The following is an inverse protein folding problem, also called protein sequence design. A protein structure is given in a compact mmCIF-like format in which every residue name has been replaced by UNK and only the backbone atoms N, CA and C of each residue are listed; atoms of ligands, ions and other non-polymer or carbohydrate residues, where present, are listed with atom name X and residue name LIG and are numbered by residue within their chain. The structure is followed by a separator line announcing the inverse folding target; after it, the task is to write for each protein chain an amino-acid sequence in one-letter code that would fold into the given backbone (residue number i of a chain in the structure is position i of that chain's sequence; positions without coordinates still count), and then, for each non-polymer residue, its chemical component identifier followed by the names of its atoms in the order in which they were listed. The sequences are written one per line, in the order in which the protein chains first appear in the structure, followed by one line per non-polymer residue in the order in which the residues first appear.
data_IF_177488719994
#
_entry.id   IF_177488719994
#
_cell.length_a   1.000
_cell.length_b   1.000
_cell.length_c   1.000
_cell.angle_alpha   90.00
_cell.angle_beta   90.00
_cell.angle_gamma   90.00
#
_symmetry.space_group_name_H-M   'P 1'
#
loop_
_entity.id
_entity.type
_entity.pdbx_description
1 polymer ?
#
# COMPACT_ATOMS: atom_id res chain seq x y z
N UNK A 1 -11.13 9.51 13.13
CA UNK A 1 -12.11 10.09 13.70
C UNK A 1 -11.83 10.02 14.84
N UNK A 2 -11.16 8.94 16.11
CA UNK A 2 -11.48 7.96 16.88
C UNK A 2 -11.01 8.95 18.18
N UNK A 3 -9.97 10.00 18.20
CA UNK A 3 -9.72 10.94 19.23
C UNK A 3 -10.83 12.47 19.81
N UNK A 4 -12.01 12.30 18.48
CA UNK A 4 -12.93 12.91 18.99
C UNK A 4 -14.39 12.02 19.21
N UNK A 5 -14.62 11.78 20.05
CA UNK A 5 -15.83 10.89 20.79
C UNK A 5 -17.13 11.69 20.54
N UNK A 6 -17.41 13.03 20.25
CA UNK A 6 -18.51 13.63 20.02
C UNK A 6 -18.90 13.83 19.10
N UNK A 7 -17.70 13.61 17.96
CA UNK A 7 -18.16 13.98 16.13
C UNK A 7 -18.52 12.98 15.51
N UNK A 8 -19.52 13.43 14.92
CA UNK A 8 -20.26 12.63 13.78
C UNK A 8 -18.94 11.92 12.66
N UNK A 9 -19.04 10.44 12.73
CA UNK A 9 -17.96 9.79 11.90
C UNK A 9 -18.69 9.94 10.36
N UNK A 10 -19.78 10.49 9.99
CA UNK A 10 -20.05 10.73 8.78
C UNK A 10 -19.64 11.71 7.81
N UNK A 11 -19.46 11.16 6.59
CA UNK A 11 -19.19 12.12 5.89
C UNK A 11 -20.05 12.88 5.02
N UNK A 12 -19.64 13.65 4.29
CA UNK A 12 -20.57 14.87 3.18
C UNK A 12 -19.75 15.63 2.76
N UNK A 13 -19.78 16.84 2.26
CA UNK A 13 -19.53 18.16 2.00
C UNK A 13 -18.12 18.66 2.61
N UNK A 14 -18.19 18.68 3.92
CA UNK A 14 -17.20 19.37 4.86
C UNK A 14 -16.77 18.27 4.89
N UNK A 15 -15.23 18.44 4.61
CA UNK A 15 -14.21 17.67 4.94
C UNK A 15 -13.43 17.81 5.86
N UNK A 16 -13.22 16.18 7.11
CA UNK A 16 -13.14 16.00 8.09
C UNK A 16 -11.34 14.90 8.03
N UNK A 17 -11.26 15.15 6.92
CA UNK A 17 -9.64 14.04 6.71
C UNK A 17 -8.65 15.03 7.42
N UNK A 18 -7.52 14.35 7.87
CA UNK A 18 -6.42 15.19 8.34
C UNK A 18 -4.75 15.03 7.60
N UNK A 19 -5.42 13.93 6.67
CA UNK A 19 -4.44 13.90 5.87
C UNK A 19 -4.98 12.68 4.66
N UNK A 20 -3.85 12.30 3.76
CA UNK A 20 -4.53 12.01 2.79
C UNK A 20 -2.98 10.93 2.38
N UNK A 21 -3.32 9.81 1.82
CA UNK A 21 -2.26 8.58 0.92
C UNK A 21 -2.61 8.51 -0.53
N UNK A 22 -1.68 8.18 -1.10
CA UNK A 22 -1.20 7.48 -2.10
C UNK A 22 -0.27 6.61 -2.14
N UNK A 23 -0.99 5.24 -3.36
CA UNK A 23 0.03 4.40 -3.61
C UNK A 23 -0.40 3.76 -5.27
N UNK A 24 0.54 3.07 -5.96
CA UNK A 24 0.99 3.30 -7.44
C UNK A 24 0.98 1.67 -7.38
N UNK A 25 -0.10 1.31 -8.11
CA UNK A 25 0.10 -0.12 -8.73
C UNK A 25 -0.45 0.00 -10.37
N UNK A 26 -0.05 -1.36 -10.51
CA UNK A 26 -0.40 -1.31 -12.33
C UNK A 26 -1.73 -2.09 -12.44
N UNK A 27 -2.48 -2.45 -11.43
CA UNK A 27 -4.21 -2.35 -11.45
C UNK A 27 -4.41 -1.91 -10.38
N UNK A 28 -5.92 -1.94 -10.14
CA UNK A 28 -6.65 -0.88 -9.54
C UNK A 28 -6.68 -1.65 -7.96
N UNK A 29 -6.88 -3.70 -8.29
CA UNK A 29 -6.70 -3.92 -6.96
C UNK A 29 -5.31 -3.87 -6.16
N UNK A 30 -4.38 -3.91 -6.74
CA UNK A 30 -3.29 -3.23 -6.22
C UNK A 30 -2.70 -2.03 -5.14
N UNK A 31 -2.96 -0.96 -5.98
CA UNK A 31 -3.03 0.32 -5.40
C UNK A 31 -3.90 0.57 -4.70
N UNK A 32 -5.49 0.00 -5.28
CA UNK A 32 -6.52 0.22 -3.62
C UNK A 32 -6.05 -0.68 -1.99
N UNK A 33 -5.35 -1.89 -2.23
CA UNK A 33 -5.03 -2.75 -0.88
C UNK A 33 -3.89 -1.93 -0.55
N UNK A 34 -3.08 -1.36 -1.09
CA UNK A 34 -1.61 -1.02 -0.81
C UNK A 34 -2.67 0.40 0.30
N UNK A 35 -2.92 1.22 -0.81
CA UNK A 35 -3.67 2.65 -0.37
C UNK A 35 -4.32 2.57 1.12
N UNK A 36 -5.06 1.38 1.47
CA UNK A 36 -5.45 1.16 2.48
C UNK A 36 -4.73 0.70 3.65
N UNK A 37 -3.68 0.03 3.24
CA UNK A 37 -2.16 -0.07 4.56
C UNK A 37 -1.34 1.22 4.83
N UNK A 38 -1.98 2.04 3.92
CA UNK A 38 -1.12 3.57 4.22
C UNK A 38 -2.08 4.06 4.93
N UNK A 39 -2.74 3.75 5.27
CA UNK A 39 -4.02 4.92 5.96
C UNK A 39 -3.82 4.27 7.48
N UNK A 40 -3.95 3.14 7.88
CA UNK A 40 -4.13 2.76 9.06
C UNK A 40 -3.10 1.45 9.23
N UNK A 41 -1.90 1.59 10.26
CA UNK A 41 -1.04 0.34 10.37
C UNK A 41 -2.04 -1.24 11.24
N UNK A 42 -3.41 -0.78 11.32
CA UNK A 42 -3.92 -1.58 11.78
C UNK A 42 -4.59 -2.43 10.94
N UNK A 43 -4.58 -1.61 9.94
CA UNK A 43 -5.40 -2.32 8.60
C UNK A 43 -4.25 -3.09 7.42
N UNK A 44 -4.64 -4.49 7.09
CA UNK A 44 -4.28 -5.34 6.59
C UNK A 44 -4.27 -5.27 4.49
N UNK A 45 -5.76 -4.49 3.99
CA UNK A 45 -5.69 -4.57 3.00
C UNK A 45 -7.62 -4.36 3.13
N UNK A 46 -7.92 -4.71 1.80
CA UNK A 46 -9.06 -4.73 1.83
C UNK A 46 -10.30 -5.96 2.70
N UNK A 47 -9.98 -6.07 4.48
CA UNK A 47 -10.41 -6.96 5.09
C UNK A 47 -12.02 -7.03 5.20
N UNK A 48 -12.60 -8.07 4.87
CA UNK A 48 -14.12 -7.94 5.02
C UNK A 48 -14.66 -8.54 6.73
N UNK A 49 -13.48 -8.93 7.06
CA UNK A 49 -13.77 -9.14 8.94
C UNK A 49 -13.64 -8.14 9.61
N UNK A 50 -13.43 -7.06 8.98
CA UNK A 50 -12.96 -5.72 10.07
C UNK A 50 -13.97 -4.70 10.60
N UNK A 51 -15.36 -5.11 9.88
CA UNK A 51 -16.62 -4.34 10.40
C UNK A 51 -17.70 -5.44 9.85
N UNK A 52 -18.72 -5.39 10.64
CA UNK A 52 -20.24 -6.09 10.05
C UNK A 52 -20.32 -5.25 9.06
N UNK A 53 -21.77 -5.62 7.98
CA UNK A 53 -22.53 -5.33 7.41
C UNK A 53 -23.73 -4.25 8.05
N UNK A 54 -23.54 -3.08 7.30
CA UNK A 54 -24.12 -2.09 8.14
C UNK A 54 -25.06 -1.33 6.74
N UNK A 55 -26.41 -1.71 6.24
CA UNK A 55 -27.09 -1.04 5.51
C UNK A 55 -26.64 0.64 5.46
N UNK A 56 -27.20 0.84 6.42
CA UNK A 56 -27.16 2.79 6.98
C UNK A 56 -25.49 2.83 6.49
N UNK A 57 -24.83 2.33 7.45
CA UNK A 57 -22.93 2.59 6.48
C UNK A 57 -23.29 2.91 5.12
N UNK A 58 -23.54 1.64 4.67
CA UNK A 58 -23.92 1.69 3.01
C UNK A 58 -24.36 2.81 2.01
N UNK A 59 -25.60 3.39 2.76
CA UNK A 59 -26.16 4.73 2.82
C UNK A 59 -25.46 5.78 2.37
N UNK A 60 -24.57 6.15 3.71
CA UNK A 60 -24.52 7.28 4.29
C UNK A 60 -22.82 6.94 4.82
N UNK A 61 -21.88 7.99 4.02
CA UNK A 61 -20.70 7.14 4.25
C UNK A 61 -20.07 7.69 5.28
N UNK A 62 -18.94 6.65 6.10
CA UNK A 62 -18.20 6.58 6.92
C UNK A 62 -16.99 6.83 6.20
N UNK A 63 -16.07 6.91 7.32
CA UNK A 63 -14.55 6.99 7.06
C UNK A 63 -14.21 5.56 7.17
N UNK A 64 -15.10 4.07 7.40
CA UNK A 64 -15.09 2.97 7.59
C UNK A 64 -15.90 2.40 6.58
N UNK A 65 -16.23 3.08 5.80
CA UNK A 65 -17.59 2.70 4.98
C UNK A 65 -16.77 1.64 3.68
N UNK A 66 -15.56 1.33 3.59
CA UNK A 66 -15.32 0.79 2.58
C UNK A 66 -14.95 -0.58 3.25
N UNK A 67 -14.64 -1.11 4.45
CA UNK A 67 -15.16 -2.16 5.23
C UNK A 67 -15.75 -2.84 5.05
N UNK A 68 -17.12 -2.25 5.55
CA UNK A 68 -18.62 -2.26 5.10
C UNK A 68 -18.91 -2.73 3.83
N UNK A 69 -18.44 -2.01 3.02
CA UNK A 69 -18.52 -2.79 1.41
C UNK A 69 -17.93 -4.18 1.15
N UNK A 70 -16.48 -4.22 1.86
CA UNK A 70 -16.11 -5.62 1.79
C UNK A 70 -16.61 -6.90 2.30
N UNK A 71 -17.73 -6.31 3.83
CA UNK A 71 -18.65 -7.37 4.64
C UNK A 71 -19.43 -7.29 3.60
N UNK A 72 -20.39 -6.85 2.70
CA UNK A 72 -21.27 -6.65 2.30
C UNK A 72 -20.99 -8.14 0.81
N UNK A 73 -20.13 -7.44 0.56
CA UNK A 73 -19.71 -8.46 -0.49
C UNK A 73 -19.68 -9.66 -0.68
N UNK A 74 -18.95 -10.26 0.97
CA UNK A 74 -18.65 -11.47 1.49
C UNK A 74 -20.42 -12.14 1.55
N UNK A 75 -21.04 -10.96 2.50
CA UNK A 75 -22.02 -11.89 2.53
C UNK A 75 -23.16 -12.18 1.29
N UNK A 76 -22.73 -11.71 0.21
CA UNK A 76 -23.42 -12.42 -1.15
C UNK A 76 -24.40 -11.11 -1.65
N UNK A 77 -23.77 -10.12 -1.39
CA UNK A 77 -25.00 -8.82 -2.24
C UNK A 77 -24.33 -8.50 -3.22
N UNK A 78 -24.75 -8.42 -4.35
CA UNK A 78 -24.87 -8.24 -6.01
C UNK A 78 -24.02 -6.62 -6.20
N UNK A 79 -23.27 -6.61 -7.14
CA UNK A 79 -22.20 -5.41 -7.83
C UNK A 79 -23.95 -4.34 -7.58
N UNK A 80 -25.08 -4.39 -8.23
CA UNK A 80 -26.22 -3.89 -8.49
C UNK A 80 -26.78 -3.52 -7.19
N UNK A 81 -26.87 -3.83 -5.88
CA UNK A 81 -27.21 -3.88 -4.92
C UNK A 81 -26.46 -2.88 -4.08
N UNK A 82 -25.38 -2.92 -4.25
CA UNK A 82 -24.47 -2.10 -3.96
C UNK A 82 -24.30 -0.78 -4.30
N UNK A 83 -24.37 -0.73 -5.44
CA UNK A 83 -24.45 0.61 -6.33
C UNK A 83 -25.79 1.21 -6.38
N UNK A 84 -26.51 0.52 -5.99
CA UNK A 84 -28.38 1.52 -5.42
C UNK A 84 -28.09 2.04 -3.91
N UNK A 85 -27.34 1.29 -3.33
CA UNK A 85 -27.04 1.71 -1.64
C UNK A 85 -26.19 3.31 -1.72
N UNK A 86 -24.96 2.37 -2.28
CA UNK A 86 -23.81 3.19 -2.20
C UNK A 86 -23.51 4.79 -3.46
N UNK A 87 -23.79 4.46 -4.60
CA UNK A 87 -23.41 5.49 -5.69
C UNK A 87 -22.22 4.92 -6.28
N UNK A 88 -21.77 4.35 -5.87
CA UNK A 88 -19.83 3.83 -5.91
C UNK A 88 -20.00 2.87 -7.13
N UNK A 89 -19.76 3.50 -8.37
CA UNK A 89 -19.60 3.15 -9.94
C UNK A 89 -19.38 1.33 -9.85
N UNK A 90 -19.69 0.94 -10.40
CA UNK A 90 -19.94 -0.35 -10.76
C UNK A 90 -18.44 -1.27 -11.23
N UNK A 91 -17.92 -0.78 -11.67
CA UNK A 91 -16.61 -0.88 -12.38
C UNK A 91 -15.71 -0.93 -10.64
N UNK A 92 -15.43 -0.10 -9.61
CA UNK A 92 -14.89 -0.04 -8.81
C UNK A 92 -15.50 -1.22 -7.75
N UNK A 93 -16.67 -1.68 -7.77
CA UNK A 93 -17.86 -2.80 -6.90
C UNK A 93 -16.96 -4.23 -7.48
N UNK A 94 -17.17 -3.92 -8.72
CA UNK A 94 -16.37 -5.01 -9.34
C UNK A 94 -14.79 -5.54 -9.12
N UNK A 95 -14.20 -4.65 -9.10
CA UNK A 95 -12.27 -4.83 -8.70
C UNK A 95 -12.75 -5.53 -7.26
N UNK A 96 -13.55 -4.46 -6.39
CA UNK A 96 -13.14 -4.96 -4.62
C UNK A 96 -14.16 -6.44 -4.69
N UNK A 97 -14.87 -6.54 -5.40
CA UNK A 97 -15.07 -7.87 -5.77
C UNK A 97 -14.47 -9.11 -5.94
N UNK A 98 -13.98 -9.05 -7.13
CA UNK A 98 -12.76 -9.53 -7.30
C UNK A 98 -11.54 -9.99 -6.06
N UNK A 99 -11.22 -8.83 -5.05
CA UNK A 99 -10.31 -9.12 -3.92
C UNK A 99 -11.16 -10.25 -2.70
N UNK A 100 -12.29 -9.89 -2.11
CA UNK A 100 -13.40 -10.50 -1.66
C UNK A 100 -13.26 -11.88 -2.14
N UNK A 101 -13.39 -12.29 -3.17
CA UNK A 101 -13.59 -13.59 -4.05
C UNK A 101 -12.19 -13.76 -3.91
N UNK A 102 -11.31 -13.83 -3.99
CA UNK A 102 -9.69 -14.49 -3.87
C UNK A 102 -9.44 -14.24 -2.80
N UNK A 103 -9.65 -13.29 -1.76
CA UNK A 103 -9.76 -14.17 -0.16
C UNK A 103 -10.69 -15.33 0.24
N UNK A 104 -11.86 -15.40 -0.05
CA UNK A 104 -12.35 -16.88 0.38
C UNK A 104 -11.89 -18.03 -0.63
N UNK A 105 -11.11 -17.77 -1.91
CA UNK A 105 -10.39 -19.07 -2.14
C UNK A 105 -8.87 -19.23 -1.50
N UNK A 106 -8.24 -18.29 -1.02
CA UNK A 106 -7.01 -18.47 -0.27
C UNK A 106 -7.87 -18.85 0.96
N UNK A 107 -8.69 -18.75 1.56
CA UNK A 107 -9.18 -19.36 2.82
C UNK A 107 -9.66 -20.75 2.93
N UNK A 108 -9.96 -21.25 1.75
CA UNK A 108 -9.76 -23.00 0.98
C UNK A 108 -8.67 -23.43 1.41
N UNK A 109 -7.49 -22.70 1.69
CA UNK A 109 -6.68 -23.34 0.94
C UNK A 109 -5.78 -22.85 2.53
N UNK A 110 -4.69 -24.09 2.87
CA UNK A 110 -3.86 -24.23 3.83
C UNK A 110 -2.32 -23.68 3.80
N UNK A 111 -1.42 -23.31 4.27
CA UNK A 111 -0.31 -23.17 3.84
C UNK A 111 0.99 -23.66 3.17
N UNK A 112 0.52 -25.03 3.39
CA UNK A 112 1.50 -25.83 2.60
C UNK A 112 0.72 -26.90 0.72
N UNK A 113 -0.45 -26.04 1.03
CA UNK A 113 -1.27 -26.16 0.14
C UNK A 113 -1.41 -25.09 -1.35
N UNK A 114 -1.07 -24.07 -0.89
CA UNK A 114 -0.66 -22.25 -1.47
C UNK A 114 0.44 -22.75 -2.73
N UNK A 115 -0.24 -23.08 -3.78
CA UNK A 115 1.01 -22.97 -5.12
C UNK A 115 1.49 -21.44 -5.33
N UNK A 116 2.71 -21.55 -5.89
CA UNK A 116 3.90 -20.58 -5.93
C UNK A 116 2.15 -19.19 -7.46
N UNK A 117 1.45 -20.54 -7.66
CA UNK A 117 0.67 -19.28 -8.57
C UNK A 117 -0.25 -18.38 -7.93
N UNK A 118 -0.65 -19.06 -6.80
CA UNK A 118 -1.58 -18.39 -5.85
C UNK A 118 -1.24 -17.51 -4.70
N UNK A 119 0.37 -17.75 -4.64
CA UNK A 119 0.80 -16.58 -3.95
C UNK A 119 0.98 -15.43 -4.68
N UNK A 120 1.39 -15.99 -6.38
CA UNK A 120 1.70 -15.12 -7.07
C UNK A 120 0.06 -14.03 -7.50
N UNK A 121 -0.55 -14.50 -8.14
CA UNK A 121 -2.24 -14.19 -7.85
C UNK A 121 -2.48 -13.23 -6.94
N UNK A 122 -2.18 -13.68 -5.67
CA UNK A 122 -2.70 -12.73 -4.79
C UNK A 122 -1.80 -11.63 -4.20
N UNK A 123 -0.56 -11.70 -4.74
CA UNK A 123 0.80 -10.39 -4.77
C UNK A 123 0.09 -9.87 -5.32
N UNK A 124 -0.43 -9.78 -6.98
CA UNK A 124 -0.76 -9.08 -8.44
C UNK A 124 -1.81 -8.18 -7.79
N UNK A 125 -2.91 -8.36 -6.96
CA UNK A 125 -4.09 -8.21 -6.32
C UNK A 125 -3.64 -7.48 -5.41
N UNK A 126 -2.76 -7.14 -5.08
CA UNK A 126 -2.09 -6.15 -3.82
C UNK A 126 -2.33 -6.64 -2.26
N UNK A 127 -2.25 -7.98 -2.04
CA UNK A 127 -2.56 -8.60 -1.11
C UNK A 127 -1.12 -8.68 0.00
N UNK A 128 -1.30 -7.81 1.18
CA UNK A 128 0.06 -8.23 1.86
C UNK A 128 0.55 -9.45 2.44
N UNK A 129 2.13 -10.32 2.57
CA UNK A 129 1.91 -11.31 3.16
C UNK A 129 1.46 -11.54 4.25
N UNK A 130 0.70 -10.38 5.46
CA UNK A 130 0.44 -10.93 6.59
C UNK A 130 -1.19 -10.94 5.87
N UNK A 131 -1.58 -10.47 4.81
CA UNK A 131 -3.18 -11.02 4.64
C UNK A 131 -3.75 -12.36 4.32
N UNK A 132 -2.48 -12.78 3.37
CA UNK A 132 -2.64 -13.87 2.72
C UNK A 132 -2.06 -15.03 4.45
N UNK A 133 -1.20 -14.79 5.16
CA UNK A 133 -1.05 -15.14 6.18
C UNK A 133 -2.34 -15.70 7.46
N UNK A 134 -3.03 -14.36 7.71
CA UNK A 134 -4.84 -14.69 8.07
C UNK A 134 -5.04 -15.73 7.62
N UNK A 135 -5.55 -15.47 6.04
CA UNK A 135 -6.67 -16.47 5.20
C UNK A 135 -5.81 -17.51 5.18
N UNK A 136 -4.62 -18.19 5.28
CA UNK A 136 -4.20 -19.44 5.26
C UNK A 136 -3.75 -20.07 6.73
N UNK A 137 -4.31 -19.14 7.88
CA UNK A 137 -3.77 -19.80 9.06
C UNK A 137 -2.13 -19.91 9.48
N UNK A 138 -1.44 -18.81 8.84
CA UNK A 138 -0.24 -19.46 8.92
C UNK A 138 0.17 -17.88 9.80
N UNK A 139 1.56 -17.53 9.92
CA UNK A 139 2.67 -15.94 10.26
C UNK A 139 3.03 -15.72 9.25
N UNK A 140 2.92 -14.28 9.36
CA UNK A 140 3.63 -13.69 8.33
C UNK A 140 4.52 -13.45 7.62
N UNK A 141 5.69 -14.03 8.58
CA UNK A 141 7.63 -14.62 8.42
C UNK A 141 7.32 -15.65 7.73
N UNK A 142 6.51 -16.51 7.65
CA UNK A 142 6.77 -18.14 7.04
C UNK A 142 6.10 -18.01 5.20
N UNK A 143 5.01 -17.10 5.71
CA UNK A 143 4.12 -16.72 4.03
C UNK A 143 5.80 -16.03 3.56
N UNK A 144 5.94 -15.26 4.34
CA UNK A 144 6.92 -14.14 2.88
C UNK A 144 8.24 -15.21 3.04
N UNK A 145 8.70 -15.99 3.76
CA UNK A 145 9.79 -17.10 3.93
C UNK A 145 9.43 -18.13 2.27
N UNK A 146 8.10 -18.36 2.39
CA UNK A 146 7.64 -19.37 1.25
C UNK A 146 7.48 -18.44 0.02
N UNK A 147 7.40 -17.17 -0.01
CA UNK A 147 7.19 -16.30 -1.21
C UNK A 147 8.49 -16.30 -2.03
N UNK A 148 9.41 -15.87 -0.95
CA UNK A 148 10.95 -15.81 -1.40
C UNK A 148 11.36 -17.36 -2.04
N UNK A 149 11.40 -18.12 -1.18
CA UNK A 149 11.49 -19.29 -1.92
C UNK A 149 11.39 -19.80 -3.15
N UNK A 150 9.63 -19.58 -3.25
CA UNK A 150 9.24 -19.83 -4.51
C UNK A 150 9.51 -18.68 -5.63
N UNK A 151 10.17 -17.54 -5.23
CA UNK A 151 10.87 -16.54 -6.42
C UNK A 151 9.90 -15.81 -6.91
N UNK A 152 8.77 -15.57 -6.00
CA UNK A 152 7.82 -14.25 -5.87
C UNK A 152 8.48 -13.10 -5.36
N UNK A 153 9.21 -12.22 -6.10
CA UNK A 153 9.33 -10.98 -6.11
C UNK A 153 9.04 -9.82 -6.64
N UNK A 154 8.72 -8.86 -5.95
CA UNK A 154 8.28 -7.59 -6.71
C UNK A 154 9.11 -6.74 -7.91
N UNK A 155 8.92 -6.20 -8.70
CA UNK A 155 9.76 -5.45 -9.13
C UNK A 155 9.72 -4.14 -9.37
N UNK A 156 10.57 -3.29 -9.87
CA UNK A 156 10.81 -1.84 -9.28
C UNK A 156 10.53 -1.51 -10.82
N UNK A 157 9.50 -0.45 -10.69
CA UNK A 157 9.03 0.42 -11.81
C UNK A 157 9.35 1.85 -11.72
N UNK A 158 9.27 2.58 -12.67
CA UNK A 158 9.90 4.43 -12.75
C UNK A 158 8.71 4.21 -13.25
N UNK A 159 8.61 6.22 -12.73
CA UNK A 159 7.17 7.01 -12.99
C UNK A 159 7.61 8.36 -14.10
N UNK A 160 7.31 7.63 -15.60
CA UNK A 160 8.33 8.45 -16.59
C UNK A 160 7.20 9.50 -17.10
N UNK A 161 6.13 9.59 -16.55
CA UNK A 161 4.85 10.52 -17.20
C UNK A 161 4.65 10.50 -18.53
N UNK A 162 5.26 9.67 -19.37
CA UNK A 162 5.10 9.18 -21.07
C UNK A 162 4.99 8.08 -21.13
N UNK A 163 4.90 7.15 -20.26
CA UNK A 163 4.44 5.32 -20.45
C UNK A 163 5.22 4.85 -20.48
N UNK A 164 6.24 4.79 -20.57
CA UNK A 164 7.83 4.22 -21.17
C UNK A 164 8.20 4.84 -22.87
N UNK A 165 7.55 5.93 -23.21
CA UNK A 165 7.71 6.14 -24.48
C UNK A 165 9.39 6.71 -25.25
N UNK A 166 9.94 7.45 -23.68
CA UNK A 166 10.88 8.18 -23.73
C UNK A 166 11.48 7.13 -22.46
N UNK A 167 12.75 7.19 -22.24
CA UNK A 167 13.75 6.47 -20.87
C UNK A 167 13.71 7.91 -20.46
N UNK A 168 12.91 7.80 -19.01
CA UNK A 168 12.43 8.64 -18.26
C UNK A 168 14.17 8.52 -17.12
N UNK A 169 14.37 9.95 -17.05
CA UNK A 169 15.83 10.23 -15.84
C UNK A 169 15.76 10.60 -14.55
N UNK A 170 13.72 10.13 -14.07
CA UNK A 170 14.01 10.57 -12.99
C UNK A 170 13.88 9.20 -12.04
N UNK A 171 13.87 9.74 -11.02
CA UNK A 171 14.30 9.01 -10.05
C UNK A 171 13.04 8.45 -8.72
N UNK A 172 12.11 8.49 -9.44
CA UNK A 172 10.52 8.18 -8.96
C UNK A 172 10.28 6.77 -9.03
N UNK A 173 10.19 5.98 -7.87
CA UNK A 173 9.79 4.82 -8.10
C UNK A 173 8.48 4.13 -7.29
N UNK A 174 8.23 2.68 -8.14
CA UNK A 174 6.95 1.91 -7.40
C UNK A 174 7.32 0.86 -7.34
N UNK A 175 6.71 -0.14 -6.69
CA UNK A 175 7.04 -1.57 -6.52
C UNK A 175 5.72 -1.89 -6.47
N UNK A 176 5.73 -3.40 -8.02
CA UNK A 176 5.11 -3.99 -8.56
C UNK A 176 4.97 -5.58 -8.54
N UNK A 177 3.99 -6.56 -8.32
CA UNK A 177 4.36 -8.05 -9.03
C UNK A 177 3.71 -7.75 -10.21
N UNK A 178 3.32 -7.13 -11.08
CA UNK A 178 2.41 -7.05 -12.57
C UNK A 178 3.92 -6.74 -13.30
N UNK A 179 5.22 -7.09 -13.37
CA UNK A 179 5.90 -7.31 -13.85
C UNK A 179 6.86 -7.83 -14.31
N UNK A 180 7.78 -7.85 -14.79
CA UNK A 180 8.79 -9.04 -15.98
C UNK A 180 10.18 -9.07 -15.08
N UNK A 181 10.33 -7.40 -15.04
CA UNK A 181 11.69 -6.55 -15.34
C UNK A 181 11.98 -5.89 -14.45
N UNK A 182 13.08 -5.22 -13.61
CA UNK A 182 13.26 -3.79 -12.85
C UNK A 182 13.82 -2.78 -13.80
N UNK A 183 13.19 -1.47 -13.69
CA UNK A 183 14.04 -0.68 -14.76
C UNK A 183 14.70 0.15 -14.18
N UNK A 184 15.66 -0.21 -13.20
CA UNK A 184 16.54 0.29 -12.82
C UNK A 184 17.82 -1.19 -12.62
N UNK A 185 18.69 -0.13 -11.69
CA UNK A 185 20.33 -1.17 -11.90
C UNK A 185 20.71 -1.25 -10.74
N UNK A 186 20.70 -1.73 -9.64
CA UNK A 186 21.38 -2.04 -8.25
C UNK A 186 22.37 -1.94 -7.81
N UNK A 187 23.70 -1.26 -8.18
CA UNK A 187 24.77 -1.36 -8.56
C UNK A 187 25.52 -0.26 -7.66
N UNK A 188 24.72 0.27 -6.94
CA UNK A 188 24.92 1.89 -6.40
C UNK A 188 25.25 1.87 -4.69
N UNK A 189 25.50 1.94 -4.36
CA UNK A 189 25.93 2.17 -2.59
C UNK A 189 25.03 3.26 -2.06
N UNK A 190 23.90 3.21 -1.63
CA UNK A 190 23.30 3.85 -0.91
C UNK A 190 22.81 3.75 0.51
N UNK A 191 22.01 5.10 1.32
CA UNK A 191 21.92 5.36 2.60
C UNK A 191 20.11 5.11 2.58
N UNK A 192 19.72 3.99 3.40
CA UNK A 192 18.10 4.49 2.97
C UNK A 192 17.53 5.38 4.29
N UNK A 193 16.27 6.03 3.90
CA UNK A 193 15.78 7.17 5.14
C UNK A 193 14.61 6.57 4.74
N UNK A 194 13.90 6.19 6.29
CA UNK A 194 12.39 5.79 5.75
C UNK A 194 11.29 7.16 6.57
N UNK A 195 10.52 7.63 5.93
CA UNK A 195 9.88 9.01 6.16
C UNK A 195 8.67 8.96 7.30
N UNK A 196 8.00 9.67 7.06
CA UNK A 196 7.06 10.29 8.20
C UNK A 196 5.61 8.92 7.86
N UNK A 197 5.22 8.64 6.73
CA UNK A 197 4.23 7.92 6.59
C UNK A 197 2.96 9.70 6.70
N UNK A 198 1.86 8.65 6.56
CA UNK A 198 0.15 9.90 6.60
C UNK A 198 0.61 10.62 7.67
N UNK A 199 0.46 11.76 7.26
CA UNK A 199 -0.13 12.91 8.58
C UNK A 199 -1.30 12.59 8.84
N UNK A 200 -0.94 12.51 11.18
CA UNK A 200 -2.27 12.43 11.61
C UNK A 200 -2.03 13.48 12.91
N UNK A 201 -3.35 13.53 13.72
CA UNK A 201 -2.82 14.75 14.89
C UNK A 201 -1.86 14.03 15.71
N UNK A 202 -0.76 14.92 15.50
CA UNK A 202 0.52 14.37 16.64
C UNK A 202 1.69 13.64 15.94
N UNK A 203 1.58 13.49 14.68
CA UNK A 203 2.31 13.65 13.27
C UNK A 203 2.28 14.47 12.17
N UNK A 204 2.99 15.29 11.68
CA UNK A 204 2.67 16.45 10.31
C UNK A 204 4.16 16.51 9.84
N UNK A 205 3.73 17.83 9.49
CA UNK A 205 5.44 18.14 8.38
C UNK A 205 6.45 18.43 9.50
N UNK A 206 6.47 18.40 11.08
CA UNK A 206 7.74 18.38 11.59
C UNK A 206 8.83 17.52 11.39
N UNK A 207 7.69 16.00 11.16
CA UNK A 207 8.46 15.06 11.19
C UNK A 207 9.36 15.24 9.41
N UNK A 208 8.37 15.70 8.50
CA UNK A 208 8.79 15.74 6.75
C UNK A 208 9.90 16.48 7.08
N UNK A 209 9.97 17.38 7.58
CA UNK A 209 11.24 18.57 7.43
C UNK A 209 12.28 17.84 8.30
N UNK A 210 12.61 16.84 9.41
CA UNK A 210 13.72 16.18 10.18
C UNK A 210 13.82 15.06 8.78
N UNK A 211 13.18 14.62 8.34
CA UNK A 211 13.69 13.22 7.55
C UNK A 211 14.48 14.24 5.83
N UNK A 212 13.73 15.54 5.69
CA UNK A 212 14.49 16.50 4.40
C UNK A 212 15.67 16.81 4.39
N UNK A 213 15.62 17.25 5.84
CA UNK A 213 16.78 17.82 6.65
C UNK A 213 18.31 16.95 6.53
N UNK A 214 17.37 15.39 6.92
CA UNK A 214 19.15 14.30 7.03
C UNK A 214 18.75 14.07 5.53
N UNK A 215 18.33 13.72 4.43
CA UNK A 215 18.43 13.69 3.19
C UNK A 215 19.90 15.08 2.72
N UNK A 216 19.68 16.55 2.94
CA UNK A 216 20.22 17.38 2.64
C UNK A 216 21.51 17.45 3.08
N UNK A 217 21.98 16.73 4.48
CA UNK A 217 23.11 16.59 5.34
C UNK A 217 23.61 15.18 4.41
N UNK A 218 23.37 14.11 4.32
CA UNK A 218 23.99 13.33 3.40
C UNK A 218 24.27 13.53 2.29
N UNK A 219 23.60 14.14 1.73
CA UNK A 219 24.17 14.78 0.23
C UNK A 219 25.31 15.72 -0.01
N UNK A 220 25.26 16.63 1.30
CA UNK A 220 26.50 17.57 1.32
C UNK A 220 27.61 16.27 1.91
N UNK A 221 27.44 15.27 2.26
CA UNK A 221 28.40 14.36 2.81
C UNK A 221 28.59 13.15 1.19
N UNK A 222 28.17 13.36 0.54
CA UNK A 222 28.22 13.07 -0.60
C UNK A 222 28.11 11.82 -0.91
N UNK A 223 26.81 11.46 -0.07
CA UNK A 223 25.88 9.99 0.16
C UNK A 223 24.84 9.94 -0.35
N UNK A 224 24.59 8.77 -1.60
CA UNK A 224 23.89 8.69 -2.32
C UNK A 224 22.40 8.40 -1.65
N UNK A 225 21.27 8.36 -1.16
CA UNK A 225 20.25 8.35 -0.82
C UNK A 225 18.81 7.85 -1.84
N UNK A 226 18.44 6.65 -0.59
CA UNK A 226 17.11 6.41 -0.72
C UNK A 226 15.71 6.69 0.17
N UNK A 227 14.78 7.37 -0.34
CA UNK A 227 14.13 7.45 0.40
C UNK A 227 12.42 6.85 0.45
N UNK A 228 12.39 6.21 1.15
CA UNK A 228 10.70 5.74 1.28
C UNK A 228 9.50 6.16 2.22
N UNK A 229 8.40 6.81 1.32
CA UNK A 229 7.59 7.70 1.80
C UNK A 229 6.39 7.69 0.68
N UNK A 230 5.35 7.46 1.58
CA UNK A 230 3.52 7.49 0.70
C UNK A 230 2.67 8.49 1.09
N UNK A 231 3.65 9.75 1.23
CA UNK A 231 2.54 11.06 1.55
C UNK A 231 2.80 11.99 0.57
N UNK A 232 1.64 12.22 -0.27
CA UNK A 232 1.70 13.07 -1.19
C UNK A 232 1.97 14.62 -1.11
N UNK A 233 1.76 14.86 0.26
CA UNK A 233 2.02 16.53 0.18
C UNK A 233 3.12 16.88 0.94
N UNK A 234 4.33 15.59 0.67
CA UNK A 234 5.48 16.34 1.97
C UNK A 234 6.72 16.24 0.47
N UNK A 235 7.14 17.26 1.12
CA UNK A 235 8.88 17.53 0.10
C UNK A 235 9.49 16.14 -0.13
N UNK A 236 9.90 15.33 0.99
CA UNK A 236 10.53 14.17 0.97
C UNK A 236 9.72 13.47 -0.17
N UNK A 237 8.91 13.41 -0.52
CA UNK A 237 8.29 12.50 -2.11
C UNK A 237 8.91 13.73 -3.05
N UNK A 238 9.01 14.39 -3.53
CA UNK A 238 9.56 15.48 -4.30
C UNK A 238 10.68 14.54 -4.73
N UNK A 239 10.93 14.22 -6.41
CA UNK A 239 11.87 13.50 -6.85
C UNK A 239 13.03 13.85 -6.84
N UNK A 240 13.28 15.23 -6.40
CA UNK A 240 14.72 16.17 -6.34
C UNK A 240 15.45 15.94 -4.85
N UNK A 241 15.16 15.46 -3.99
CA UNK A 241 15.02 15.69 -2.96
C UNK A 241 16.06 13.97 -2.74
N UNK A 242 16.07 12.87 -3.11
CA UNK A 242 16.38 11.75 -3.26
C UNK A 242 17.26 11.57 -4.24
N UNK A 243 18.02 10.58 -4.48
CA UNK A 243 18.67 9.80 -5.77
C UNK A 243 18.04 8.55 -5.90
N UNK A 244 16.76 8.32 -4.89
CA UNK A 244 15.96 7.23 -5.16
C UNK A 244 14.85 7.40 -4.56
N UNK A 245 13.51 7.57 -4.97
CA UNK A 245 12.38 8.01 -4.39
C UNK A 245 11.82 6.76 -4.54
N UNK A 246 11.22 5.33 -3.11
CA UNK A 246 10.19 4.72 -3.37
C UNK A 246 8.93 5.35 -2.97
N UNK A 247 7.86 5.58 -3.58
CA UNK A 247 6.52 5.98 -3.70
C UNK A 247 5.44 4.65 -3.06
N UNK A 248 6.18 4.00 -1.75
CA UNK A 248 5.97 3.12 -1.46
C UNK A 248 5.71 2.79 0.26
N UNK A 249 4.82 1.77 0.68
CA UNK A 249 4.65 1.49 2.24
C UNK A 249 5.42 1.31 3.18
N UNK A 250 5.50 2.05 4.08
CA UNK A 250 6.40 1.80 5.10
C UNK A 250 5.85 0.42 6.08
N UNK A 251 5.99 -0.62 5.33
CA UNK A 251 6.26 -1.56 6.26
C UNK A 251 6.76 -2.73 6.26
N UNK A 252 6.92 -3.50 7.20
CA UNK A 252 8.04 -4.38 7.35
C UNK A 252 8.12 -5.14 6.26
N UNK A 253 7.07 -5.41 5.17
CA UNK A 253 7.33 -6.21 4.23
C UNK A 253 7.76 -5.59 3.19
N UNK A 254 7.16 -4.33 3.02
CA UNK A 254 8.11 -3.95 1.50
C UNK A 254 9.54 -3.06 1.96
N UNK A 255 9.44 -2.59 3.16
CA UNK A 255 10.98 -1.50 3.57
C UNK A 255 11.78 -3.16 3.53
N UNK A 256 11.69 -4.13 3.82
CA UNK A 256 12.54 -5.51 3.70
C UNK A 256 12.77 -5.68 2.48
N UNK A 257 11.73 -6.05 1.49
CA UNK A 257 11.33 -6.17 -0.02
C UNK A 257 12.85 -4.72 -0.89
N UNK A 258 12.14 -3.62 -0.29
CA UNK A 258 13.39 -3.00 -0.97
C UNK A 258 14.83 -2.82 -0.58
N UNK A 259 15.06 -3.19 0.88
CA UNK A 259 16.01 -2.90 1.91
C UNK A 259 17.15 -4.39 1.08
N UNK A 260 16.12 -5.56 0.84
CA UNK A 260 17.11 -6.72 0.01
C UNK A 260 17.51 -6.15 -1.26
N UNK A 261 16.47 -5.77 -2.22
CA UNK A 261 17.10 -5.21 -3.40
C UNK A 261 18.25 -4.14 -3.83
N UNK A 262 18.41 -3.28 -2.60
CA UNK A 262 18.98 -1.98 -2.98
C UNK A 262 20.29 -2.63 -1.89
N UNK A 263 20.25 -3.47 -1.17
CA UNK A 263 21.69 -3.71 -0.21
C UNK A 263 22.10 -2.40 0.80
N UNK A 264 21.28 -1.62 1.22
CA UNK A 264 21.93 -0.02 1.43
C UNK A 264 23.35 -0.57 2.75
N UNK A 265 23.97 0.75 2.94
CA UNK A 265 24.74 0.52 3.61
C UNK A 265 24.51 0.58 4.97
N UNK A 266 23.50 1.43 5.01
CA UNK A 266 22.71 1.45 6.40
C UNK A 266 21.02 2.23 6.59
N UNK A 267 20.58 1.99 7.37
CA UNK A 267 19.02 2.30 7.57
C UNK A 267 18.54 3.90 8.61
N UNK A 268 18.43 5.02 8.13
CA UNK A 268 17.94 5.79 9.45
C UNK A 268 16.23 5.62 9.44
N UNK A 269 16.03 5.53 10.63
CA UNK A 269 14.63 5.89 11.34
C UNK A 269 14.54 7.06 12.06
N UNK A 270 13.91 7.92 11.83
CA UNK A 270 13.48 9.28 12.01
C UNK A 270 12.86 9.43 13.23
#
# INVERSE_FOLDING_TARGET
LSKFSRVSTKIGSSMKSVGEVMAIGRKFEEAFQKALRMVDENVTGFDPYFRKVDDEELKEPTDKRMFVVAAALREGYTVDSLYNLTKIDRWFLQKMKNIVDYTTVLESKDQHSCTHDDIRQAKQLGFSDKQIAVSVKSTELAVRTQREDSGVLPYVKRIDTVAAEWPATTNYLYVTYNATCHDIEFKDEHTMVLGSGVYRIGSSVEFDWCAVGCLRELRKLNRKTIMINYNPETVSTDYDMSDRLYFEEISFEMVMDIYNLENPIGIILC
#
